data_IF_450878148481
#
_entry.id   IF_450878148481
#
_cell.length_a   1.000
_cell.length_b   1.000
_cell.length_c   1.000
_cell.angle_alpha   90.00
_cell.angle_beta   90.00
_cell.angle_gamma   90.00
#
_symmetry.space_group_name_H-M   'P 1'
#
loop_
_entity.id
_entity.type
_entity.pdbx_description
1 polymer ?
#
# COMPACT_ATOMS: atom_id res chain seq x y z
N UNK A 1 5.87 -14.69 -0.75
CA UNK A 1 6.13 -12.95 -0.45
C UNK A 1 4.53 -12.47 0.42
N UNK A 2 4.22 -12.55 1.76
CA UNK A 2 3.24 -11.82 2.10
C UNK A 2 2.46 -9.97 1.78
N UNK A 3 1.31 -9.98 1.01
CA UNK A 3 0.92 -9.07 0.88
C UNK A 3 -0.28 -8.39 1.58
N UNK A 4 -0.32 -7.42 1.69
CA UNK A 4 -1.87 -6.59 1.54
C UNK A 4 -2.06 -6.26 0.26
N UNK A 5 -3.28 -6.24 -0.36
CA UNK A 5 -3.43 -5.89 -1.53
C UNK A 5 -4.69 -4.68 -1.01
N UNK A 6 -3.98 -3.45 -2.06
CA UNK A 6 -5.23 -2.10 -2.29
C UNK A 6 -5.91 -2.44 -2.83
N UNK A 7 -7.63 -2.44 -2.82
CA UNK A 7 -8.36 -2.52 -3.92
C UNK A 7 -9.56 -1.42 -3.75
N UNK A 8 -9.93 -0.96 -4.63
CA UNK A 8 -11.00 -0.34 -4.93
C UNK A 8 -12.47 -0.60 -5.18
N UNK A 9 -13.29 0.07 -4.65
CA UNK A 9 -14.78 -0.38 -4.41
C UNK A 9 -15.63 -0.02 -5.51
N UNK A 10 -15.06 0.64 -6.77
CA UNK A 10 -15.43 0.49 -8.00
C UNK A 10 -15.79 -0.54 -9.44
N UNK A 11 -14.39 -1.58 -9.12
CA UNK A 11 -14.66 -2.74 -9.47
C UNK A 11 -15.62 -3.87 -9.09
N UNK A 12 -16.65 -4.32 -9.59
CA UNK A 12 -17.36 -5.84 -9.52
C UNK A 12 -16.62 -6.57 -8.42
N UNK A 13 -17.02 -7.29 -7.05
CA UNK A 13 -16.60 -8.48 -6.64
C UNK A 13 -15.74 -9.52 -7.62
N UNK A 14 -15.74 -9.51 -8.58
CA UNK A 14 -15.29 -10.82 -9.21
C UNK A 14 -14.45 -10.28 -10.18
N UNK A 15 -14.18 -9.50 -10.42
CA UNK A 15 -12.92 -8.69 -10.65
C UNK A 15 -11.81 -8.56 -10.39
N UNK A 16 -12.36 -8.03 -8.77
CA UNK A 16 -11.31 -7.94 -7.72
C UNK A 16 -11.08 -9.06 -7.03
N UNK A 17 -11.34 -10.15 -7.47
CA UNK A 17 -11.43 -11.65 -6.45
C UNK A 17 -10.62 -12.78 -7.93
N UNK A 18 -10.55 -11.92 -9.10
CA UNK A 18 -9.50 -12.16 -10.25
C UNK A 18 -8.41 -11.95 -9.90
N UNK A 19 -8.17 -10.47 -10.01
CA UNK A 19 -7.24 -9.81 -9.69
C UNK A 19 -6.04 -10.27 -8.25
N UNK A 20 -7.22 -10.82 -6.95
CA UNK A 20 -6.31 -10.90 -5.89
C UNK A 20 -5.70 -13.12 -6.71
N UNK A 21 -6.59 -13.54 -7.25
CA UNK A 21 -6.41 -15.24 -7.78
C UNK A 21 -5.43 -15.10 -8.41
N UNK A 22 -4.80 -14.20 -9.24
CA UNK A 22 -3.68 -13.35 -10.46
C UNK A 22 -2.42 -13.40 -9.59
N UNK A 23 -2.80 -12.80 -8.64
CA UNK A 23 -1.90 -12.19 -7.58
C UNK A 23 -1.12 -13.56 -6.76
N UNK A 24 -2.14 -14.14 -5.91
CA UNK A 24 -1.85 -15.47 -5.75
C UNK A 24 -1.46 -16.64 -6.52
N UNK A 25 -1.35 -16.76 -7.24
CA UNK A 25 -1.07 -17.37 -9.08
C UNK A 25 0.79 -17.26 -9.11
N UNK A 26 1.06 -15.82 -9.23
CA UNK A 26 2.31 -14.89 -9.32
C UNK A 26 3.18 -15.23 -7.71
N UNK A 27 2.78 -16.08 -7.20
CA UNK A 27 3.30 -16.26 -5.60
C UNK A 27 3.43 -15.15 -4.75
N UNK A 28 2.54 -14.42 -4.96
CA UNK A 28 1.98 -13.45 -3.46
C UNK A 28 1.03 -14.07 -2.49
N UNK A 29 1.29 -14.13 -1.16
CA UNK A 29 0.05 -14.53 -0.43
C UNK A 29 -0.24 -13.52 0.23
N UNK A 30 -1.50 -13.00 0.18
CA UNK A 30 -2.43 -12.10 0.21
C UNK A 30 -2.95 -12.31 1.42
N UNK A 31 -2.53 -11.69 2.20
CA UNK A 31 -3.07 -11.94 3.62
C UNK A 31 -4.08 -11.02 4.29
N UNK A 32 -4.74 -10.18 3.37
CA UNK A 32 -6.10 -8.98 3.45
C UNK A 32 -6.04 -8.25 2.26
N UNK A 33 -7.09 -8.06 2.17
CA UNK A 33 -7.74 -6.29 0.91
C UNK A 33 -7.56 -5.38 1.89
N UNK A 34 -7.51 -4.24 1.59
CA UNK A 34 -7.88 -3.29 2.08
C UNK A 34 -8.42 -2.23 1.32
N UNK A 35 -9.66 -1.56 1.56
CA UNK A 35 -10.50 -0.95 0.59
C UNK A 35 -10.04 0.50 1.32
N UNK A 36 -9.64 0.82 0.03
CA UNK A 36 -8.98 2.66 0.09
C UNK A 36 -10.31 3.46 -0.64
N UNK A 37 -11.12 3.23 -1.14
CA UNK A 37 -12.00 3.97 -1.87
C UNK A 37 -12.86 3.12 -2.48
N UNK A 38 -14.17 4.17 -3.15
CA UNK A 38 -15.03 3.89 -4.04
C UNK A 38 -16.42 3.36 -3.41
N UNK A 39 -16.72 2.93 -2.20
CA UNK A 39 -17.41 2.23 -1.29
C UNK A 39 -19.13 3.09 -1.11
N UNK A 40 -18.64 4.12 -1.66
CA UNK A 40 -19.91 5.04 -2.22
C UNK A 40 -20.88 4.54 -2.99
N UNK A 41 -20.42 3.61 -4.15
CA UNK A 41 -21.03 2.82 -5.08
C UNK A 41 -21.49 1.98 -4.67
N UNK A 42 -21.02 1.23 -3.92
CA UNK A 42 -21.55 -0.21 -3.43
C UNK A 42 -22.42 0.29 -1.68
N UNK A 43 -23.61 -0.15 -2.68
CA UNK A 43 -24.61 -0.28 -1.86
C UNK A 43 -24.47 -0.70 -0.18
N UNK A 44 -24.11 0.36 0.94
CA UNK A 44 -23.33 -0.50 2.14
C UNK A 44 -24.00 -1.39 2.62
N UNK A 45 -25.04 -2.17 2.36
CA UNK A 45 -25.56 -3.67 2.30
C UNK A 45 -24.92 -4.56 2.15
N UNK A 46 -23.65 -4.27 0.76
CA UNK A 46 -23.07 -5.23 -0.17
C UNK A 46 -21.48 -4.96 0.50
N UNK A 47 -21.17 -5.61 1.68
CA UNK A 47 -20.11 -5.72 1.75
C UNK A 47 -19.25 -6.81 0.74
N UNK A 48 -18.02 -6.09 0.04
CA UNK A 48 -16.88 -6.42 -0.85
C UNK A 48 -17.02 -8.44 -0.40
N UNK A 49 -17.27 -9.00 -1.05
CA UNK A 49 -16.68 -10.43 -0.49
C UNK A 49 -15.85 -10.61 -1.66
N UNK A 50 -15.25 -10.84 -0.93
CA UNK A 50 -13.68 -11.60 -1.90
C UNK A 50 -13.39 -12.74 -1.40
N UNK A 51 -14.39 -13.49 -1.10
CA UNK A 51 -14.22 -15.17 -0.51
C UNK A 51 -13.23 -15.56 0.81
N UNK A 52 -12.26 -15.61 0.32
CA UNK A 52 -11.37 -16.03 1.78
C UNK A 52 -10.10 -15.06 1.59
N UNK A 53 -10.13 -14.13 1.05
CA UNK A 53 -9.69 -12.61 1.35
C UNK A 53 -10.12 -11.77 2.34
N UNK A 54 -9.79 -11.45 3.81
CA UNK A 54 -10.08 -10.69 4.80
C UNK A 54 -10.36 -9.60 4.22
N UNK A 55 -11.33 -8.61 4.11
CA UNK A 55 -11.62 -7.38 3.67
C UNK A 55 -11.03 -6.35 4.98
N UNK A 56 -10.17 -5.51 5.04
CA UNK A 56 -10.10 -4.38 5.94
C UNK A 56 -10.92 -3.15 5.39
N UNK A 57 -11.24 -1.96 6.30
CA UNK A 57 -11.75 -0.74 5.71
C UNK A 57 -10.44 0.25 5.93
N UNK A 58 -10.60 0.99 4.90
CA UNK A 58 -9.46 2.14 5.14
C UNK A 58 -10.05 2.99 4.35
N UNK A 59 -11.52 3.59 3.89
CA UNK A 59 -11.97 4.67 3.31
C UNK A 59 -11.87 5.69 3.77
N UNK A 60 -11.97 5.84 5.09
CA UNK A 60 -11.96 6.98 6.01
C UNK A 60 -10.36 7.31 6.53
N UNK A 61 -9.41 6.56 6.12
CA UNK A 61 -8.40 7.07 7.18
C UNK A 61 -7.31 5.91 6.25
N UNK A 62 -7.25 5.80 4.67
CA UNK A 62 -6.28 4.80 4.08
C UNK A 62 -4.99 4.68 5.07
N UNK A 63 -4.43 5.86 5.39
CA UNK A 63 -2.56 5.77 5.01
C UNK A 63 -3.04 5.20 6.72
N UNK A 64 -3.77 5.45 7.66
CA UNK A 64 -3.25 4.75 9.22
C UNK A 64 -3.97 3.09 8.90
N UNK A 65 -5.30 2.74 8.44
CA UNK A 65 -5.59 2.08 8.07
C UNK A 65 -4.56 1.02 7.41
N UNK A 66 -4.10 1.40 6.84
CA UNK A 66 -2.51 0.35 5.84
C UNK A 66 -1.28 0.45 6.89
N UNK A 67 -1.12 1.25 7.46
CA UNK A 67 -0.04 1.37 8.72
C UNK A 67 -0.14 0.32 10.01
N UNK A 68 -1.61 0.19 10.10
CA UNK A 68 -2.27 -0.51 11.20
C UNK A 68 -1.88 -2.21 10.75
N UNK A 69 -2.58 -2.26 9.30
CA UNK A 69 -2.36 -3.71 8.88
C UNK A 69 -1.52 -4.53 8.87
N UNK A 70 0.25 -3.60 8.42
CA UNK A 70 1.33 -4.00 7.99
C UNK A 70 1.94 -3.90 9.53
N UNK A 71 1.64 -3.28 10.35
CA UNK A 71 1.86 -4.09 11.33
C UNK A 71 1.46 -4.98 12.53
N UNK A 72 0.18 -5.12 12.17
CA UNK A 72 -0.72 -6.38 12.54
C UNK A 72 -0.09 -7.92 11.75
N UNK A 73 -0.53 -7.68 10.44
CA UNK A 73 -0.27 -9.04 9.65
C UNK A 73 1.80 -9.35 9.50
N UNK A 74 2.46 -8.11 9.53
CA UNK A 74 3.59 -8.54 9.22
C UNK A 74 3.76 -8.26 8.09
N UNK A 75 3.04 -8.01 7.03
CA UNK A 75 3.28 -7.83 5.82
C UNK A 75 4.51 -7.57 4.80
N UNK A 76 4.96 -8.10 3.81
CA UNK A 76 6.12 -7.80 3.43
C UNK A 76 6.51 -6.70 1.96
N UNK A 77 5.28 -6.57 1.37
CA UNK A 77 4.81 -6.26 0.57
C UNK A 77 3.64 -5.54 0.44
N UNK A 78 2.94 -4.32 0.04
CA UNK A 78 1.71 -4.12 -0.06
C UNK A 78 1.61 -3.87 -1.68
N UNK A 79 0.55 -4.54 -2.27
CA UNK A 79 0.28 -4.96 -3.74
C UNK A 79 -0.74 -3.72 -3.99
N UNK A 80 -0.78 -2.75 -4.93
CA UNK A 80 -1.95 -1.74 -5.53
C UNK A 80 -2.42 -2.60 -6.40
N UNK A 81 -3.76 -2.80 -6.54
CA UNK A 81 -4.58 -3.26 -7.22
C UNK A 81 -6.02 -2.16 -7.71
N UNK A 82 -5.56 -1.21 -6.85
CA UNK A 82 -6.06 -0.20 -7.18
C UNK A 82 -6.54 0.81 -8.45
N UNK A 83 -7.32 1.24 -9.26
CA UNK A 83 -7.60 2.02 -10.36
C UNK A 83 -7.47 3.43 -10.25
N UNK A 84 -7.18 4.36 -11.03
CA UNK A 84 -7.56 5.99 -10.90
C UNK A 84 -8.67 5.96 -11.76
N UNK A 85 -10.28 6.96 -11.14
CA UNK A 85 -9.45 7.76 -10.77
C UNK A 85 -9.86 7.89 -8.78
N UNK A 86 -9.88 6.78 -8.21
CA UNK A 86 -10.28 6.50 -6.97
C UNK A 86 -9.42 6.53 -6.13
N UNK A 87 -7.83 6.21 -6.35
CA UNK A 87 -6.71 6.24 -5.63
C UNK A 87 -5.67 7.38 -6.77
N UNK A 88 -6.12 8.35 -6.67
CA UNK A 88 -5.08 9.88 -7.57
C UNK A 88 -3.72 9.60 -7.26
N UNK A 89 -2.90 9.68 -7.97
CA UNK A 89 -1.28 9.66 -7.73
C UNK A 89 -0.43 10.22 -6.65
N UNK A 90 -1.06 11.45 -5.88
CA UNK A 90 -0.54 11.73 -4.58
C UNK A 90 -0.90 10.87 -3.43
N UNK A 91 -2.44 10.34 -3.46
CA UNK A 91 -2.48 9.38 -2.45
C UNK A 91 -1.86 8.39 -2.65
N UNK A 92 -1.79 7.58 -3.33
CA UNK A 92 -0.95 6.33 -4.15
C UNK A 92 0.47 6.61 -3.55
N UNK A 93 1.67 7.79 -3.64
CA UNK A 93 2.86 8.35 -3.29
C UNK A 93 2.78 7.86 -1.35
N UNK A 94 1.56 8.67 -0.93
CA UNK A 94 1.20 9.17 0.86
C UNK A 94 1.43 7.50 0.87
N UNK A 95 0.51 6.03 0.44
CA UNK A 95 0.44 4.74 0.45
C UNK A 95 1.52 4.39 0.59
N UNK A 96 2.18 4.78 -0.67
CA UNK A 96 4.00 4.03 -0.54
C UNK A 96 4.76 4.55 0.41
N UNK A 97 4.53 5.94 0.44
CA UNK A 97 5.64 6.03 2.22
C UNK A 97 5.69 5.91 3.33
N UNK A 98 3.67 5.34 3.88
CA UNK A 98 3.32 4.64 4.59
C UNK A 98 3.90 3.09 4.52
N UNK A 99 3.88 2.22 3.34
CA UNK A 99 4.47 1.25 3.34
C UNK A 99 6.10 1.57 3.68
N UNK A 100 6.89 2.24 2.66
CA UNK A 100 7.98 2.22 2.89
C UNK A 100 8.88 2.21 3.99
N UNK A 101 8.39 3.13 4.68
CA UNK A 101 8.86 3.71 6.18
C UNK A 101 8.52 2.48 6.73
N UNK A 102 7.41 1.57 6.83
CA UNK A 102 7.69 0.99 7.84
C UNK A 102 8.63 -0.98 7.49
N UNK A 103 9.59 -0.62 5.91
CA UNK A 103 10.13 -1.29 5.89
C UNK A 103 9.32 -2.47 4.43
N UNK A 104 8.46 -1.70 4.65
CA UNK A 104 7.39 -2.91 3.48
C UNK A 104 7.40 -2.06 2.11
N UNK A 105 7.93 -3.23 1.46
CA UNK A 105 7.92 -2.75 -0.25
C UNK A 105 6.35 -2.39 -0.71
N UNK A 106 6.41 -1.03 -2.00
CA UNK A 106 5.28 -0.71 -2.50
C UNK A 106 5.26 -1.18 -3.91
N UNK A 107 4.29 -2.29 -4.55
CA UNK A 107 4.20 -3.13 -6.31
C UNK A 107 2.83 -2.78 -6.41
N UNK A 108 3.01 -1.91 -7.85
CA UNK A 108 1.77 -1.60 -8.86
C UNK A 108 1.90 -2.49 -10.02
N UNK A 109 1.74 -2.44 -10.92
CA UNK A 109 1.43 -2.91 -12.23
C UNK A 109 2.71 -2.00 -12.99
N UNK A 110 3.53 -2.26 -13.32
CA UNK A 110 4.50 -1.68 -14.01
C UNK A 110 5.82 -0.81 -13.27
N UNK A 111 5.44 -1.39 -11.94
CA UNK A 111 6.36 -0.50 -10.44
C UNK A 111 6.35 -0.80 -9.59
N UNK A 112 7.91 -0.85 -8.63
CA UNK A 112 7.77 -1.18 -7.57
C UNK A 112 8.85 -0.21 -6.88
N UNK A 113 8.60 0.05 -5.48
CA UNK A 113 9.41 0.94 -4.43
C UNK A 113 9.96 -0.18 -3.47
N UNK A 114 11.17 -0.21 -3.22
CA UNK A 114 11.82 -1.11 -2.02
C UNK A 114 12.00 -0.21 -0.80
N UNK A 115 11.85 -0.59 0.33
CA UNK A 115 12.39 0.21 1.21
C UNK A 115 13.77 0.74 1.32
N UNK A 116 14.39 1.79 1.87
CA UNK A 116 15.80 1.86 1.61
C UNK A 116 16.78 1.02 2.82
N UNK A 117 17.61 0.26 2.00
CA UNK A 117 18.49 -0.43 3.22
C UNK A 117 19.22 0.86 3.65
N UNK A 118 19.32 0.31 5.19
CA UNK A 118 19.74 0.90 6.63
C UNK A 118 20.57 0.47 6.93
N UNK A 119 21.79 0.50 6.73
CA UNK A 119 23.31 -0.08 7.97
C UNK A 119 22.40 0.66 8.99
N UNK A 120 23.64 -0.42 10.08
CA UNK A 120 23.66 0.35 11.32
C UNK A 120 23.76 1.61 12.05
N UNK A 121 23.19 2.08 12.85
CA UNK A 121 23.52 3.74 12.94
C UNK A 121 24.84 3.51 13.50
N UNK A 122 25.58 4.56 13.27
CA UNK A 122 26.76 5.02 13.65
C UNK A 122 26.93 5.49 14.80
N UNK A 123 28.37 4.48 15.46
CA UNK A 123 28.04 5.08 16.89
C UNK A 123 28.92 6.33 17.54
N UNK A 124 28.87 7.52 16.51
CA UNK A 124 29.13 8.69 17.06
C UNK A 124 28.05 9.78 16.62
N UNK A 125 27.92 10.59 17.74
CA UNK A 125 27.03 11.78 16.91
C UNK A 125 27.00 12.47 15.63
N UNK A 126 26.01 12.56 14.93
CA UNK A 126 25.93 12.08 13.71
C UNK A 126 24.68 13.53 13.10
N UNK A 127 24.70 14.80 12.47
CA UNK A 127 23.95 15.78 11.58
C UNK A 127 23.99 15.31 10.62
N UNK A 128 22.85 15.24 9.75
CA UNK A 128 22.73 15.24 8.14
C UNK A 128 21.99 16.41 7.37
N UNK A 129 22.39 16.99 6.86
CA UNK A 129 21.24 18.17 5.42
C UNK A 129 21.56 17.73 4.63
N UNK A 130 19.90 17.49 4.34
CA UNK A 130 19.22 17.12 3.47
C UNK A 130 18.67 17.99 2.67
N UNK A 131 18.70 17.73 1.56
CA UNK A 131 17.88 18.12 0.67
C UNK A 131 17.46 18.17 -0.84
N UNK A 132 15.62 17.92 -0.42
CA UNK A 132 14.43 17.48 -0.97
C UNK A 132 14.59 17.42 -3.17
N UNK A 133 15.48 18.39 -3.09
CA UNK A 133 15.53 19.29 -4.46
C UNK A 133 16.85 19.48 -5.70
N UNK A 134 17.15 20.08 -6.10
CA UNK A 134 17.96 20.66 -6.81
C UNK A 134 18.26 22.73 -6.71
N UNK A 135 18.94 22.94 -6.47
CA UNK A 135 19.20 24.49 -5.43
C UNK A 135 18.59 24.25 -4.00
N UNK A 136 18.52 23.69 -3.50
CA UNK A 136 17.47 23.79 -1.89
C UNK A 136 19.20 24.41 -1.17
N UNK A 137 20.29 24.66 -1.30
CA UNK A 137 20.78 25.22 -0.35
C UNK A 137 21.67 24.56 0.88
N UNK A 138 21.90 23.24 -0.16
CA UNK A 138 22.74 22.24 0.32
C UNK A 138 24.61 22.34 0.84
N UNK A 139 24.85 23.32 0.28
CA UNK A 139 26.18 23.84 0.40
C UNK A 139 26.37 25.69 0.31
N UNK A 140 26.13 25.79 1.24
CA UNK A 140 26.76 27.25 1.58
C UNK A 140 28.28 27.68 1.88
#
# INVERSE_FOLDING_TARGET
>A
MKVIALVDGEHYPEVTRWGLSSAAASGYDVLAALAVGGAEKLDRERALDLGRVPVLRGEVDPMGALAAAIDELRADAVLDLSDEPVLSYERRMELAAVALARGCAYVGPGFRFDPPVRDAPLRVPTAAVIGTGKRVAKTS
#
